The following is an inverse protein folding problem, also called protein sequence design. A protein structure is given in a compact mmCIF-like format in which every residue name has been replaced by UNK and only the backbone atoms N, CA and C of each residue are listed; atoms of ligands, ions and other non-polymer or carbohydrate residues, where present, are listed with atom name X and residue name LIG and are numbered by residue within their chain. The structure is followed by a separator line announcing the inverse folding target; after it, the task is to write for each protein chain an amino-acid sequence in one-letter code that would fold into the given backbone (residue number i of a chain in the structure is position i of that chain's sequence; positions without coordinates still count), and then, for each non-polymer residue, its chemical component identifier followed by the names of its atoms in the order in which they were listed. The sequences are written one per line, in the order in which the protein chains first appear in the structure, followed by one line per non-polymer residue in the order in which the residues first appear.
data_IF_418736189477
#
_entry.id   IF_418736189477
#
_cell.length_a   1.000
_cell.length_b   1.000
_cell.length_c   1.000
_cell.angle_alpha   90.00
_cell.angle_beta   90.00
_cell.angle_gamma   90.00
#
_symmetry.space_group_name_H-M   'P 1'
#
loop_
_entity.id
_entity.type
_entity.pdbx_description
1 polymer ?
#
# COMPACT_ATOMS: atom_id res chain seq x y z
N UNK A 1 -30.14 7.02 45.55
CA UNK A 1 -30.32 7.80 44.58
C UNK A 1 -29.48 7.41 43.74
N UNK A 2 -29.35 5.89 42.74
CA UNK A 2 -28.18 6.04 41.81
C UNK A 2 -28.51 6.89 40.98
N UNK A 3 -27.12 7.92 40.88
CA UNK A 3 -27.17 8.57 39.80
C UNK A 3 -26.25 7.90 38.73
N UNK A 4 -27.42 7.61 37.38
CA UNK A 4 -27.22 7.21 36.20
C UNK A 4 -26.15 8.56 35.40
N UNK A 5 -24.99 7.97 35.79
CA UNK A 5 -24.01 8.68 34.55
C UNK A 5 -24.46 8.37 33.19
N UNK A 6 -24.15 9.67 32.64
CA UNK A 6 -24.31 9.48 31.31
C UNK A 6 -23.09 8.49 30.90
N UNK A 7 -23.53 7.31 29.59
CA UNK A 7 -22.45 7.21 28.68
C UNK A 7 -21.56 7.76 28.18
N UNK A 8 -20.08 7.88 28.74
CA UNK A 8 -19.09 8.39 28.36
C UNK A 8 -19.21 8.42 26.97
N UNK A 9 -19.33 9.18 25.97
CA UNK A 9 -18.92 9.34 24.63
C UNK A 9 -18.13 8.59 24.26
N UNK A 10 -17.97 6.80 23.40
CA UNK A 10 -16.62 6.62 23.17
C UNK A 10 -15.33 7.46 22.34
N UNK A 11 -14.35 7.80 22.88
CA UNK A 11 -13.13 8.46 22.08
C UNK A 11 -13.42 7.94 20.41
N UNK A 12 -13.39 8.90 19.38
CA UNK A 12 -14.12 8.55 18.08
C UNK A 12 -12.24 9.20 17.21
N UNK A 13 -11.64 7.62 16.61
CA UNK A 13 -10.52 7.73 16.18
C UNK A 13 -11.27 8.24 14.62
N UNK A 14 -10.68 9.25 13.89
CA UNK A 14 -11.03 9.41 12.55
C UNK A 14 -9.93 8.82 11.54
N UNK A 15 -10.38 8.03 10.31
CA UNK A 15 -9.30 7.29 9.63
C UNK A 15 -9.66 7.29 7.75
N UNK A 16 -9.23 8.42 7.34
CA UNK A 16 -9.07 8.59 5.70
C UNK A 16 -8.12 7.61 5.44
N UNK A 17 -8.25 6.53 4.39
CA UNK A 17 -8.15 5.42 3.89
C UNK A 17 -7.97 6.34 2.11
N UNK A 18 -6.79 5.90 1.15
CA UNK A 18 -6.52 6.22 -0.03
C UNK A 18 -7.71 5.78 -0.60
N UNK A 19 -8.12 4.62 -1.03
CA UNK A 19 -9.31 4.11 -1.26
C UNK A 19 -10.19 2.65 -0.91
N UNK A 20 -11.53 2.70 -1.05
CA UNK A 20 -12.13 1.35 -0.79
C UNK A 20 -12.16 0.89 -1.53
N UNK A 21 -11.95 0.58 -2.65
CA UNK A 21 -12.25 -0.01 -4.27
C UNK A 21 -10.76 -1.10 -4.06
N UNK A 22 -9.74 -1.04 -3.87
CA UNK A 22 -8.53 -1.82 -3.40
C UNK A 22 -9.08 -2.71 -1.83
N UNK A 23 -8.96 -3.95 -2.58
CA UNK A 23 -9.32 -4.97 -1.31
C UNK A 23 -8.21 -4.89 0.09
N UNK A 24 -6.83 -3.60 -0.18
CA UNK A 24 -6.06 -3.61 0.46
C UNK A 24 -6.14 -2.90 1.76
N UNK A 25 -6.86 -1.63 1.23
CA UNK A 25 -7.65 -0.81 2.25
C UNK A 25 -8.36 -1.29 2.52
N UNK A 26 -9.38 -2.10 2.49
CA UNK A 26 -10.40 -2.61 3.26
C UNK A 26 -9.94 -3.49 4.54
N UNK A 27 -9.00 -4.32 4.45
CA UNK A 27 -8.88 -5.15 4.88
C UNK A 27 -8.13 -4.51 6.10
N UNK A 28 -7.33 -3.50 6.08
CA UNK A 28 -6.86 -2.53 6.86
C UNK A 28 -7.59 -1.80 7.99
N UNK A 29 -8.61 -0.95 6.81
CA UNK A 29 -9.70 -0.49 7.82
C UNK A 29 -10.34 -1.43 8.49
N UNK A 30 -10.80 -2.65 8.30
CA UNK A 30 -11.86 -3.45 9.21
C UNK A 30 -11.18 -3.88 10.54
N UNK A 31 -9.57 -4.54 10.25
CA UNK A 31 -8.94 -4.18 10.93
C UNK A 31 -8.62 -3.33 12.45
N UNK A 32 -8.38 -2.32 11.83
CA UNK A 32 -8.51 -0.85 12.68
C UNK A 32 -10.01 -0.63 13.35
N UNK A 33 -10.94 -1.20 12.59
CA UNK A 33 -12.02 -1.01 13.27
C UNK A 33 -13.00 -1.96 14.54
N UNK A 34 -11.70 -3.18 14.01
CA UNK A 34 -11.96 -4.33 14.95
C UNK A 34 -10.90 -4.32 16.10
N UNK A 35 -9.94 -3.47 16.23
CA UNK A 35 -9.05 -3.08 17.29
C UNK A 35 -9.50 -1.84 18.19
N UNK A 36 -10.03 -0.91 17.25
CA UNK A 36 -10.75 0.12 18.28
C UNK A 36 -11.36 -0.39 19.53
N UNK A 37 -12.71 -1.13 18.68
CA UNK A 37 -13.45 -1.77 19.77
C UNK A 37 -12.90 -2.34 20.99
N UNK A 38 -11.12 -3.21 20.90
CA UNK A 38 -10.61 -3.96 21.70
C UNK A 38 -10.34 -2.64 23.02
N UNK A 39 -10.02 -1.26 22.72
CA UNK A 39 -9.16 -0.62 23.46
C UNK A 39 -10.72 0.57 23.34
N UNK A 40 -11.86 0.20 23.23
CA UNK A 40 -13.06 0.98 23.81
C UNK A 40 -13.47 2.40 22.29
N UNK A 41 -12.83 2.64 21.52
CA UNK A 41 -12.83 3.75 20.56
C UNK A 41 -13.99 3.22 19.56
N UNK A 42 -14.32 4.38 18.92
CA UNK A 42 -15.25 4.45 17.95
C UNK A 42 -14.80 4.91 17.03
N UNK A 43 -14.36 3.97 15.85
CA UNK A 43 -13.60 4.15 14.62
C UNK A 43 -14.50 4.25 12.97
N UNK A 44 -14.33 5.92 12.79
CA UNK A 44 -14.85 6.45 11.69
C UNK A 44 -13.93 6.08 10.53
N UNK A 45 -14.54 5.46 9.38
CA UNK A 45 -13.52 4.52 8.15
C UNK A 45 -14.33 5.74 6.98
N UNK A 46 -13.25 7.01 6.44
CA UNK A 46 -14.13 7.37 5.12
C UNK A 46 -13.09 6.99 4.23
N UNK A 47 -13.30 7.11 2.81
CA UNK A 47 -12.24 6.44 1.83
C UNK A 47 -12.48 7.76 0.87
N UNK A 48 -11.10 8.50 0.76
CA UNK A 48 -10.78 9.05 -0.14
C UNK A 48 -10.40 9.10 -1.35
N UNK A 49 -11.24 8.05 -2.29
CA UNK A 49 -11.12 7.39 -3.44
C UNK A 49 -10.10 7.92 -4.72
N UNK A 50 -8.69 8.03 -3.99
CA UNK A 50 -7.90 8.48 -5.31
C UNK A 50 -7.64 9.50 -4.77
N UNK A 51 -8.78 10.94 -4.44
CA UNK A 51 -8.59 12.04 -4.58
C UNK A 51 -7.95 12.74 -3.14
N UNK A 52 -6.90 13.13 -3.28
CA UNK A 52 -6.22 14.25 -2.30
C UNK A 52 -7.10 15.56 -2.37
N UNK A 53 -7.94 16.18 -2.90
CA UNK A 53 -8.74 16.71 -1.87
C UNK A 53 -9.73 16.43 -1.37
N UNK A 54 -10.44 15.25 -1.75
CA UNK A 54 -11.38 14.84 -0.79
C UNK A 54 -10.74 14.01 0.41
N UNK A 55 -9.77 13.82 0.44
CA UNK A 55 -9.08 13.49 2.14
C UNK A 55 -8.47 15.11 2.68
N UNK A 56 -8.41 16.14 2.35
CA UNK A 56 -7.73 17.36 2.94
C UNK A 56 -9.78 17.45 3.49
N UNK A 57 -10.45 17.64 2.76
CA UNK A 57 -11.48 17.51 3.69
C UNK A 57 -12.42 16.78 4.37
N UNK A 58 -12.06 15.48 4.67
CA UNK A 58 -12.27 14.43 5.36
C UNK A 58 -11.42 14.84 6.74
N UNK A 59 -9.94 15.53 6.70
CA UNK A 59 -9.48 15.51 7.45
C UNK A 59 -10.36 16.88 8.62
N UNK A 60 -10.44 17.98 7.58
CA UNK A 60 -11.74 19.06 8.40
C UNK A 60 -12.66 18.56 8.89
N UNK A 61 -13.35 17.83 8.16
CA UNK A 61 -14.41 17.49 8.75
C UNK A 61 -13.92 16.53 10.55
N UNK A 62 -13.46 15.77 10.13
CA UNK A 62 -12.71 15.23 11.73
C UNK A 62 -12.18 16.33 12.50
N UNK A 63 -11.19 17.37 12.13
CA UNK A 63 -11.29 18.54 13.40
C UNK A 63 -12.54 19.15 13.49
N UNK A 64 -13.57 19.21 12.62
CA UNK A 64 -14.70 20.01 13.20
C UNK A 64 -15.51 18.87 14.13
N UNK A 65 -15.51 18.21 13.95
CA UNK A 65 -16.16 16.70 14.88
C UNK A 65 -15.37 16.52 16.12
N UNK A 66 -14.04 16.92 16.35
CA UNK A 66 -12.84 17.12 17.58
C UNK A 66 -12.96 15.78 18.40
N UNK A 67 -12.54 14.56 16.58
CA UNK A 67 -12.07 13.43 17.20
C UNK A 67 -10.43 13.50 17.81
N UNK A 68 -10.60 12.35 18.93
CA UNK A 68 -9.37 12.08 19.45
C UNK A 68 -8.14 12.06 18.96
N UNK A 69 -8.01 11.08 17.81
CA UNK A 69 -7.11 11.23 16.94
C UNK A 69 -7.32 10.73 15.48
N UNK A 70 -6.92 11.34 14.63
CA UNK A 70 -6.32 11.26 13.00
C UNK A 70 -5.63 9.82 12.66
N UNK A 71 -5.92 9.23 12.12
CA UNK A 71 -5.52 7.72 11.40
C UNK A 71 -5.13 8.18 9.47
N UNK A 72 -4.21 8.48 8.65
CA UNK A 72 -4.45 8.83 7.52
C UNK A 72 -3.34 7.65 6.63
N UNK A 73 -4.24 7.21 5.52
CA UNK A 73 -3.90 6.66 4.37
C UNK A 73 -3.41 7.54 3.37
N UNK A 74 -2.61 8.36 3.04
CA UNK A 74 -2.43 9.58 2.44
C UNK A 74 -2.53 9.23 0.78
N UNK A 75 -3.47 9.90 0.01
CA UNK A 75 -3.79 9.46 -1.22
C UNK A 75 -2.51 10.15 -2.25
N UNK A 76 -1.89 11.36 -1.67
CA UNK A 76 -0.45 11.85 -1.70
C UNK A 76 0.14 12.49 -1.46
N UNK A 77 1.60 11.68 -0.97
CA UNK A 77 2.47 11.80 0.19
C UNK A 77 3.18 13.42 0.50
N UNK A 78 2.67 13.84 -0.52
CA UNK A 78 3.55 15.63 -0.30
C UNK A 78 1.91 16.35 0.26
N UNK A 79 1.13 16.75 -0.22
CA UNK A 79 -0.18 17.61 0.01
C UNK A 79 -0.57 17.52 1.16
N UNK A 80 -0.74 15.67 1.55
CA UNK A 80 -1.41 15.51 2.59
C UNK A 80 -0.72 16.63 3.96
N UNK A 81 0.70 16.97 3.86
CA UNK A 81 1.19 17.68 4.98
C UNK A 81 0.09 18.89 5.37
N UNK A 82 -0.20 19.77 4.18
CA UNK A 82 -1.14 20.86 4.92
C UNK A 82 -2.34 20.63 6.21
N UNK A 83 -3.13 19.70 5.28
CA UNK A 83 -3.95 18.96 6.32
C UNK A 83 -3.82 18.53 7.52
N UNK A 84 -2.60 17.99 7.65
CA UNK A 84 -1.79 17.36 8.73
C UNK A 84 -1.52 18.22 9.69
N UNK A 85 -0.53 19.49 9.34
CA UNK A 85 -0.79 20.56 9.76
C UNK A 85 -1.73 21.28 10.64
N UNK A 86 -3.35 21.79 9.63
CA UNK A 86 -4.37 21.85 10.06
C UNK A 86 -4.65 21.31 11.34
N UNK A 87 -4.96 19.62 11.14
CA UNK A 87 -5.04 19.00 12.75
C UNK A 87 -4.00 18.85 14.02
N UNK A 88 -2.90 18.99 13.69
CA UNK A 88 -1.87 19.73 14.87
C UNK A 88 -2.69 20.76 15.16
N UNK A 89 -2.57 22.20 14.65
CA UNK A 89 -2.85 23.25 15.28
C UNK A 89 -4.27 23.30 15.91
N UNK A 90 -5.27 22.36 15.77
CA UNK A 90 -6.17 21.70 15.99
C UNK A 90 -6.31 21.15 17.83
N UNK A 91 -4.84 20.52 18.09
CA UNK A 91 -4.53 19.56 19.00
C UNK A 91 -5.05 18.43 18.80
N UNK A 92 -5.07 17.70 17.50
CA UNK A 92 -5.01 16.09 17.22
C UNK A 92 -4.16 15.75 16.43
N UNK A 93 -3.53 14.80 17.65
CA UNK A 93 -2.59 13.99 16.61
C UNK A 93 -2.79 13.14 15.74
N UNK A 94 -2.26 13.08 15.12
CA UNK A 94 -2.25 12.38 13.43
C UNK A 94 -0.99 10.82 13.24
N UNK A 95 -1.36 9.91 12.90
CA UNK A 95 -0.54 8.84 12.65
C UNK A 95 -0.85 8.61 11.22
N UNK A 96 0.52 8.19 10.86
CA UNK A 96 0.04 7.73 9.07
C UNK A 96 0.06 5.90 9.42
N UNK A 97 -0.59 5.60 8.28
CA UNK A 97 -0.37 3.74 7.93
C UNK A 97 -0.43 3.39 6.78
N UNK A 98 0.37 2.97 6.06
CA UNK A 98 0.83 2.06 4.86
C UNK A 98 1.49 3.07 4.01
N UNK A 99 0.84 4.85 4.22
CA UNK A 99 1.47 5.30 3.43
C UNK A 99 2.02 6.71 4.20
N UNK A 100 3.66 7.22 3.63
CA UNK A 100 3.74 8.32 4.73
C UNK A 100 3.52 9.32 4.19
N UNK A 101 3.65 10.32 5.24
CA UNK A 101 3.71 11.80 4.44
C UNK A 101 4.64 12.36 4.55
N UNK A 102 5.38 13.21 3.28
CA UNK A 102 6.87 13.26 3.09
C UNK A 102 6.97 15.16 3.48
N UNK A 103 6.34 15.86 3.52
CA UNK A 103 6.12 17.03 4.57
C UNK A 103 6.77 16.81 5.78
N UNK A 104 7.57 17.16 6.20
CA UNK A 104 8.46 16.88 7.56
C UNK A 104 7.94 17.73 8.13
N UNK A 105 7.73 19.12 7.96
CA UNK A 105 6.76 20.03 8.99
C UNK A 105 5.76 19.99 9.15
N UNK A 106 4.94 18.56 8.88
CA UNK A 106 3.71 17.92 9.15
C UNK A 106 3.79 16.81 10.61
N UNK A 107 3.06 17.31 11.12
CA UNK A 107 3.89 16.45 12.87
C UNK A 107 2.96 14.99 13.04
N UNK A 108 3.76 14.02 12.56
CA UNK A 108 2.93 12.69 12.28
C UNK A 108 3.39 11.99 13.55
N UNK A 109 2.80 11.27 14.66
CA UNK A 109 2.86 10.82 15.90
C UNK A 109 3.51 9.37 16.01
N UNK A 110 3.27 8.64 14.99
CA UNK A 110 3.94 7.22 14.47
C UNK A 110 3.55 6.97 12.95
N UNK A 111 4.04 6.54 11.83
CA UNK A 111 3.88 5.92 11.03
C UNK A 111 4.04 4.41 11.41
N UNK A 112 3.19 3.61 10.30
CA UNK A 112 3.25 2.01 10.48
C UNK A 112 2.79 1.82 8.93
N UNK A 113 3.53 1.17 8.74
CA UNK A 113 3.62 0.06 7.18
C UNK A 113 4.38 -0.60 6.97
N UNK A 114 4.73 -1.55 6.11
CA UNK A 114 5.50 -2.02 4.97
C UNK A 114 6.79 -2.11 5.11
N UNK A 115 7.94 -2.38 5.30
CA UNK A 115 9.30 -2.71 4.65
C UNK A 115 9.16 -2.47 3.11
N UNK A 116 8.64 -1.35 2.69
CA UNK A 116 8.34 -1.09 1.12
C UNK A 116 9.85 -1.33 0.59
N UNK A 117 11.18 -0.88 0.80
CA UNK A 117 11.94 -0.58 0.31
C UNK A 117 12.24 -2.18 0.20
N UNK A 118 12.69 -3.14 1.46
CA UNK A 118 13.18 -4.34 1.33
C UNK A 118 12.30 -5.07 0.49
N UNK A 119 10.63 -4.72 0.12
CA UNK A 119 10.01 -5.60 -0.66
C UNK A 119 10.37 -5.57 -2.34
N UNK A 120 10.67 -4.03 -2.57
CA UNK A 120 11.21 -3.56 -3.47
C UNK A 120 12.21 -4.53 -4.30
N UNK A 121 12.74 -4.63 -3.10
CA UNK A 121 13.84 -5.19 -3.72
C UNK A 121 14.09 -6.86 -4.20
N UNK A 122 13.43 -7.24 -3.05
CA UNK A 122 12.54 -8.78 -3.29
C UNK A 122 12.32 -9.07 -4.59
N UNK A 123 11.18 -7.72 -5.01
CA UNK A 123 10.40 -8.16 -6.34
C UNK A 123 11.23 -7.90 -7.53
N UNK A 124 12.71 -7.25 -7.25
CA UNK A 124 13.58 -7.04 -8.15
C UNK A 124 14.33 -8.42 -8.45
N UNK A 125 14.96 -8.56 -7.42
CA UNK A 125 16.38 -10.10 -7.19
C UNK A 125 15.11 -11.34 -8.01
N UNK A 126 13.70 -11.39 -7.37
CA UNK A 126 13.00 -12.30 -8.01
C UNK A 126 12.60 -12.28 -9.69
N UNK A 127 12.36 -10.49 -10.02
CA UNK A 127 11.98 -10.57 -11.41
C UNK A 127 13.27 -11.24 -12.52
N UNK A 128 15.03 -10.28 -11.71
CA UNK A 128 15.72 -10.43 -12.39
C UNK A 128 16.29 -12.03 -12.53
N UNK A 129 16.12 -13.64 -11.79
CA UNK A 129 16.21 -14.57 -11.38
C UNK A 129 15.24 -15.50 -12.66
N UNK A 130 13.85 -14.47 -12.82
CA UNK A 130 13.37 -15.34 -13.55
C UNK A 130 13.39 -15.10 -15.18
N UNK A 131 13.78 -13.86 -15.35
CA UNK A 131 14.31 -13.76 -16.80
C UNK A 131 16.20 -14.27 -17.05
N UNK A 132 16.57 -15.01 -15.83
CA UNK A 132 17.84 -15.61 -15.73
C UNK A 132 19.09 -14.45 -16.44
N UNK A 133 18.99 -13.05 -15.35
CA UNK A 133 19.68 -12.41 -15.35
C UNK A 133 20.10 -10.95 -16.41
N UNK A 134 19.69 -11.36 -17.60
CA UNK A 134 19.44 -10.24 -19.11
C UNK A 134 18.24 -10.13 -19.38
N UNK A 135 18.19 -8.65 -19.95
CA UNK A 135 16.42 -8.80 -20.75
C UNK A 135 16.50 -7.37 -20.65
N UNK A 136 15.09 -7.19 -20.33
CA UNK A 136 14.62 -5.62 -20.74
C UNK A 136 13.54 -5.82 -19.90
N UNK A 137 13.25 -4.69 -18.66
CA UNK A 137 12.15 -4.90 -17.76
C UNK A 137 11.08 -3.42 -18.08
N UNK A 138 10.32 -3.25 -17.41
CA UNK A 138 9.68 -1.95 -17.42
C UNK A 138 9.15 -1.92 -16.28
N UNK A 139 8.46 -0.97 -15.26
CA UNK A 139 7.90 -0.85 -14.06
C UNK A 139 6.81 0.28 -14.95
N UNK A 140 5.38 -0.64 -14.02
CA UNK A 140 3.78 0.08 -14.05
C UNK A 140 3.90 0.73 -12.15
N UNK A 141 4.25 2.04 -12.57
CA UNK A 141 4.09 3.11 -11.25
C UNK A 141 3.26 3.77 -10.47
N UNK A 142 3.30 4.86 -9.52
CA UNK A 142 2.25 5.23 -8.99
C UNK A 142 3.20 6.10 -7.65
N UNK A 143 3.81 7.39 -8.52
CA UNK A 143 5.14 8.21 -8.11
C UNK A 143 4.53 9.12 -6.68
N UNK A 144 3.12 9.17 -6.73
CA UNK A 144 2.24 10.29 -6.11
C UNK A 144 2.40 9.71 -4.36
N UNK A 145 2.77 8.35 -4.16
CA UNK A 145 2.73 7.88 -2.73
C UNK A 145 3.88 7.41 -2.31
N UNK A 146 4.52 7.36 -1.38
CA UNK A 146 5.76 7.30 -0.45
C UNK A 146 5.97 5.62 -0.65
N UNK A 147 5.34 4.82 0.19
CA UNK A 147 5.52 3.47 -0.02
C UNK A 147 5.78 3.07 -1.44
N UNK A 148 5.51 3.37 -2.41
CA UNK A 148 5.63 3.29 -4.01
C UNK A 148 6.83 4.10 -4.45
N UNK A 149 7.26 4.63 -4.02
CA UNK A 149 8.74 5.45 -4.28
C UNK A 149 9.85 4.59 -3.62
N UNK A 150 9.39 3.80 -2.50
CA UNK A 150 10.18 2.90 -1.91
C UNK A 150 10.62 1.62 -2.43
N UNK A 151 9.64 1.15 -3.00
CA UNK A 151 9.22 -0.33 -3.93
C UNK A 151 10.19 0.37 -4.96
N UNK A 152 9.77 1.08 -5.51
CA UNK A 152 10.27 1.10 -6.94
C UNK A 152 11.91 1.49 -6.82
N UNK A 153 12.60 2.25 -5.96
CA UNK A 153 13.65 2.46 -5.28
C UNK A 153 14.26 1.12 -4.96
N UNK A 154 14.10 0.54 -4.27
CA UNK A 154 14.21 -0.86 -3.78
C UNK A 154 14.73 -1.86 -5.20
N UNK A 155 13.47 -2.24 -5.99
CA UNK A 155 13.31 -2.78 -7.31
C UNK A 155 14.58 -1.99 -7.72
N UNK A 156 14.73 -0.80 -8.52
CA UNK A 156 15.91 -0.19 -9.27
C UNK A 156 17.34 -0.56 -9.02
N UNK A 157 17.46 -0.94 -7.69
CA UNK A 157 18.48 -0.59 -6.69
C UNK A 157 18.86 -2.50 -7.25
N UNK A 158 17.93 -3.34 -7.26
CA UNK A 158 18.22 -4.90 -6.94
C UNK A 158 18.48 -4.99 -8.52
N UNK A 159 17.55 -4.16 -9.94
CA UNK A 159 17.91 -4.66 -11.05
C UNK A 159 19.53 -4.11 -11.77
N UNK A 160 20.04 -3.25 -10.31
CA UNK A 160 21.47 -2.18 -11.19
C UNK A 160 22.45 -3.41 -10.56
N UNK A 161 22.35 -4.42 -9.71
CA UNK A 161 23.57 -4.97 -9.55
C UNK A 161 23.46 -6.38 -10.49
N UNK A 162 22.63 -6.21 -11.66
CA UNK A 162 22.47 -7.23 -13.07
C UNK A 162 22.67 -6.70 -14.34
N UNK A 163 23.68 -6.40 -14.32
CA UNK A 163 24.60 -5.51 -15.62
C UNK A 163 24.03 -5.78 -17.03
N UNK A 164 23.49 -7.27 -16.96
CA UNK A 164 22.76 -7.64 -18.63
C UNK A 164 21.00 -7.31 -18.61
N UNK A 165 20.80 -6.66 -17.22
CA UNK A 165 19.20 -5.95 -17.40
C UNK A 165 19.08 -4.62 -17.34
N UNK A 166 18.88 -4.57 -18.22
CA UNK A 166 18.06 -3.05 -18.53
C UNK A 166 16.31 -2.60 -18.18
N UNK A 167 15.91 -1.39 -17.51
CA UNK A 167 15.11 -0.79 -17.13
C UNK A 167 14.93 0.19 -18.67
N UNK A 168 13.65 -0.46 -19.51
CA UNK A 168 13.77 0.44 -20.90
C UNK A 168 12.08 1.18 -20.35
N UNK A 169 11.38 1.12 -19.73
CA UNK A 169 9.91 2.07 -19.27
C UNK A 169 9.83 1.85 -18.09
N UNK A 170 9.05 2.91 -17.29
CA UNK A 170 9.01 3.77 -15.65
C UNK A 170 7.57 4.17 -16.47
N UNK A 171 6.21 3.75 -16.20
CA UNK A 171 5.06 4.66 -16.96
C UNK A 171 4.49 4.65 -15.64
N UNK A 172 2.92 5.49 -15.38
CA UNK A 172 2.13 5.27 -14.25
C UNK A 172 1.35 4.60 -14.76
N UNK A 173 0.66 3.72 -13.50
CA UNK A 173 -0.32 2.81 -13.78
C UNK A 173 -1.36 3.51 -12.99
N UNK A 174 -1.39 4.44 -11.57
CA UNK A 174 -2.14 5.11 -11.12
C UNK A 174 -2.40 4.22 -10.02
N UNK A 175 -1.70 2.90 -9.43
CA UNK A 175 -2.02 1.75 -8.58
C UNK A 175 -3.57 0.94 -8.84
N UNK A 176 -4.15 1.57 -10.05
CA UNK A 176 -5.23 0.68 -10.34
C UNK A 176 -5.00 0.08 -11.68
N UNK A 177 -6.60 -1.13 -11.69
CA UNK A 177 -6.45 -2.01 -12.71
C UNK A 177 -6.54 -1.68 -13.64
N UNK A 178 -7.33 -0.93 -14.24
CA UNK A 178 -8.19 -0.04 -15.44
C UNK A 178 -6.75 0.15 -16.25
N UNK A 179 -6.18 1.35 -15.34
CA UNK A 179 -5.08 2.34 -15.54
C UNK A 179 -3.77 1.61 -16.13
N UNK A 180 -3.65 0.36 -14.77
CA UNK A 180 -2.25 -0.06 -15.09
C UNK A 180 -2.51 -1.37 -16.64
N UNK A 181 -3.90 -1.71 -16.79
CA UNK A 181 -4.07 -2.29 -17.97
C UNK A 181 -3.50 -1.74 -19.46
N UNK A 182 -3.96 -0.23 -19.55
CA UNK A 182 -3.54 0.58 -20.95
C UNK A 182 -2.37 0.73 -20.63
N UNK A 183 -1.71 1.45 -19.80
CA UNK A 183 -0.64 1.29 -19.39
C UNK A 183 0.29 0.08 -20.11
N UNK A 184 0.30 -0.87 -19.74
CA UNK A 184 1.06 -2.36 -19.83
C UNK A 184 0.47 -2.61 -21.59
N UNK A 185 -0.41 -2.03 -21.88
CA UNK A 185 -0.83 -2.30 -23.58
C UNK A 185 0.10 -1.17 -24.28
N UNK A 186 0.36 -0.19 -23.89
CA UNK A 186 1.18 1.47 -24.90
C UNK A 186 3.16 0.76 -24.40
N UNK A 187 2.99 -0.04 -23.14
CA UNK A 187 4.51 -0.15 -22.95
C UNK A 187 4.74 -1.64 -24.27
N UNK A 188 3.52 -2.52 -23.93
CA UNK A 188 3.90 -4.24 -25.06
C UNK A 188 3.64 -3.33 -26.57
N UNK A 189 3.41 -2.68 -26.93
CA UNK A 189 3.37 -1.82 -28.09
C UNK A 189 4.84 -1.08 -28.75
N UNK A 190 5.48 -0.40 -27.49
CA UNK A 190 6.01 -0.17 -28.02
C UNK A 190 7.51 -0.69 -27.79
N UNK A 191 7.29 -1.70 -26.98
CA UNK A 191 8.83 -2.48 -26.21
C UNK A 191 8.28 -4.40 -26.98
N UNK A 192 8.39 -5.03 -28.39
CA UNK A 192 7.66 -6.32 -28.66
C UNK A 192 8.46 -7.61 -28.08
N UNK A 193 9.82 -6.93 -27.48
CA UNK A 193 10.74 -7.87 -27.31
C UNK A 193 10.97 -7.85 -25.47
N UNK A 194 9.91 -6.99 -24.55
CA UNK A 194 9.73 -7.02 -23.09
C UNK A 194 9.76 -8.43 -22.56
N UNK A 195 10.57 -8.20 -21.51
CA UNK A 195 10.93 -9.56 -20.81
C UNK A 195 10.19 -9.69 -19.73
N UNK A 196 10.27 -8.55 -18.63
CA UNK A 196 9.41 -8.44 -17.22
C UNK A 196 8.76 -7.23 -16.98
N UNK A 197 8.06 -7.30 -16.02
CA UNK A 197 7.22 -6.22 -15.89
C UNK A 197 7.31 -6.26 -14.07
N UNK A 198 7.55 -5.01 -13.54
CA UNK A 198 7.43 -4.92 -12.56
C UNK A 198 6.30 -4.00 -11.84
N UNK A 199 4.75 -4.91 -11.22
CA UNK A 199 3.95 -3.56 -11.08
C UNK A 199 3.85 -3.58 -9.45
N UNK A 200 3.42 -1.92 -9.27
CA UNK A 200 4.14 -1.65 -7.46
C UNK A 200 3.03 -2.01 -7.60
N UNK A 201 2.07 -2.85 -7.27
CA UNK A 201 0.92 -3.34 -6.63
C UNK A 201 -0.22 -4.54 -7.08
N UNK A 202 -0.86 -5.37 -6.72
CA UNK A 202 -1.60 -6.30 -7.31
C UNK A 202 -2.55 -5.46 -8.24
N UNK A 203 -3.46 -4.60 -8.45
CA UNK A 203 -4.38 -4.17 -9.16
C UNK A 203 -2.98 -3.87 -10.32
N UNK A 204 -2.36 -3.43 -10.33
CA UNK A 204 -1.52 -2.70 -11.24
C UNK A 204 -1.24 -4.28 -12.05
N UNK A 205 -0.05 -5.59 -11.27
CA UNK A 205 0.34 -6.31 -11.59
C UNK A 205 -1.24 -7.53 -12.29
N UNK A 206 -2.37 -7.47 -12.02
CA UNK A 206 -3.08 -7.98 -12.51
C UNK A 206 -3.54 -7.10 -13.93
N UNK A 207 -3.69 -5.74 -13.88
CA UNK A 207 -4.09 -4.74 -15.36
C UNK A 207 -2.88 -5.40 -16.22
N UNK A 208 -1.87 -5.72 -16.00
CA UNK A 208 -0.87 -5.60 -16.83
C UNK A 208 -0.70 -7.71 -17.30
N UNK A 209 -0.81 -8.35 -16.45
CA UNK A 209 -1.42 -9.68 -17.19
C UNK A 209 -2.73 -9.68 -17.96
N UNK A 210 -4.05 -8.95 -17.79
CA UNK A 210 -4.53 -8.79 -18.38
C UNK A 210 -4.21 -8.03 -20.05
N UNK A 211 -3.37 -7.59 -20.17
CA UNK A 211 -2.94 -7.09 -21.91
C UNK A 211 -2.09 -7.85 -22.01
N UNK A 212 -1.32 -8.52 -21.19
CA UNK A 212 -0.48 -9.60 -21.97
C UNK A 212 -1.43 -10.95 -22.08
N UNK A 213 -2.44 -11.19 -21.59
CA UNK A 213 -3.90 -12.14 -21.76
C UNK A 213 -4.10 -11.61 -23.57
N UNK A 214 -4.44 -10.56 -23.53
CA UNK A 214 -5.14 -9.83 -24.73
C UNK A 214 -3.88 -9.96 -25.51
N UNK A 215 -2.62 -9.64 -25.60
CA UNK A 215 -1.62 -9.60 -26.54
C UNK A 215 -1.42 -11.02 -26.69
N UNK A 216 -1.31 -12.25 -26.28
CA UNK A 216 -0.86 -13.33 -26.31
C UNK A 216 0.69 -13.80 -26.21
N UNK A 217 0.73 -13.15 -24.57
CA UNK A 217 2.19 -12.68 -24.41
C UNK A 217 2.14 -13.43 -22.82
N UNK A 218 1.45 -13.57 -22.31
CA UNK A 218 1.34 -14.33 -21.23
C UNK A 218 1.89 -15.57 -20.98
N UNK A 219 3.19 -15.59 -19.63
CA UNK A 219 4.22 -16.24 -19.55
C UNK A 219 5.73 -16.32 -20.65
N UNK A 220 5.25 -15.56 -21.48
CA UNK A 220 6.35 -14.88 -21.71
C UNK A 220 7.17 -13.48 -21.30
N UNK A 221 5.91 -12.86 -21.00
CA UNK A 221 6.64 -11.82 -20.17
C UNK A 221 6.59 -11.98 -18.57
N UNK A 222 7.53 -11.86 -18.11
CA UNK A 222 7.83 -12.45 -16.14
C UNK A 222 7.11 -10.98 -16.03
N UNK A 223 5.33 -11.48 -15.05
CA UNK A 223 5.41 -9.96 -13.90
C UNK A 223 5.40 -10.82 -12.62
N UNK A 224 6.37 -9.56 -11.62
CA UNK A 224 5.78 -9.71 -10.51
C UNK A 224 5.03 -8.41 -9.94
N UNK A 225 4.30 -9.06 -8.76
CA UNK A 225 3.93 -7.63 -8.42
C UNK A 225 3.68 -7.66 -6.69
N UNK A 226 2.95 -6.54 -6.20
CA UNK A 226 2.91 -6.48 -4.90
C UNK A 226 1.80 -6.45 -4.31
N UNK A 227 1.44 -7.05 -3.14
CA UNK A 227 0.54 -7.21 -1.87
C UNK A 227 0.47 -8.28 -1.31
N UNK A 228 0.43 -9.17 -2.15
CA UNK A 228 -0.33 -10.43 -1.67
C UNK A 228 -1.51 -10.79 -1.70
N UNK A 229 -2.52 -10.25 -2.27
CA UNK A 229 -3.86 -10.28 -2.34
C UNK A 229 -4.25 -11.72 -3.08
N UNK A 230 -5.39 -12.36 -2.58
CA UNK A 230 -6.03 -13.70 -3.52
C UNK A 230 -5.82 -13.91 -4.50
N UNK A 231 -6.53 -12.70 -5.55
CA UNK A 231 -6.58 -12.54 -6.71
C UNK A 231 -4.94 -12.94 -7.40
N UNK A 232 -4.26 -12.23 -7.01
CA UNK A 232 -2.53 -12.39 -7.52
C UNK A 232 -1.94 -13.67 -6.98
N UNK A 233 -1.99 -14.24 -5.51
CA UNK A 233 -1.51 -15.79 -5.36
C UNK A 233 -2.48 -16.49 -6.28
N UNK A 234 -3.59 -16.42 -6.90
CA UNK A 234 -4.50 -17.14 -7.85
C UNK A 234 -3.82 -17.28 -9.30
N UNK A 235 -3.27 -15.98 -9.59
CA UNK A 235 -2.45 -16.01 -10.72
C UNK A 235 -0.98 -16.04 -10.46
N UNK A 236 -0.43 -16.36 -9.41
CA UNK A 236 0.30 -17.06 -9.54
C UNK A 236 0.70 -18.63 -9.81
N UNK A 237 -0.42 -18.88 -8.77
CA UNK A 237 -0.62 -20.19 -8.92
C UNK A 237 -0.99 -20.86 -10.56
N UNK A 238 -1.46 -19.87 -11.12
CA UNK A 238 -2.04 -20.12 -12.74
C UNK A 238 -1.40 -19.95 -13.80
N UNK A 239 0.60 -19.29 -12.91
CA UNK A 239 1.43 -18.89 -14.00
C UNK A 239 1.35 -17.83 -14.67
N UNK A 240 0.41 -16.97 -14.77
CA UNK A 240 0.03 -15.72 -15.34
C UNK A 240 0.98 -14.86 -14.63
N UNK A 241 1.15 -14.39 -13.35
CA UNK A 241 2.26 -13.89 -12.65
C UNK A 241 3.01 -14.61 -11.95
N UNK A 242 4.17 -14.35 -11.52
CA UNK A 242 5.49 -15.09 -11.11
C UNK A 242 5.97 -14.89 -10.17
N UNK A 243 5.56 -13.46 -9.38
CA UNK A 243 6.05 -13.67 -7.70
C UNK A 243 5.22 -12.34 -7.52
N UNK A 244 5.00 -12.47 -6.03
CA UNK A 244 4.61 -11.24 -5.25
C UNK A 244 5.36 -10.78 -3.71
N UNK A 245 5.58 -9.66 -3.64
CA UNK A 245 6.26 -9.16 -2.33
C UNK A 245 4.98 -8.80 -1.29
N UNK A 246 4.47 -9.65 -0.82
CA UNK A 246 3.74 -9.72 0.33
C UNK A 246 3.58 -8.86 1.22
N UNK A 247 2.14 -7.85 1.40
CA UNK A 247 1.93 -7.65 2.89
C UNK A 247 0.63 -8.09 3.81
N UNK A 248 0.87 -7.25 5.21
CA UNK A 248 -0.26 -7.90 6.09
C UNK A 248 -1.15 -6.66 6.40
N UNK A 249 -1.89 -6.08 5.41
CA UNK A 249 -3.16 -4.82 5.68
C UNK A 249 -3.23 -5.33 7.28
N UNK A 250 -4.00 -6.48 7.57
CA UNK A 250 -4.57 -6.69 8.89
C UNK A 250 -3.73 -6.20 10.27
N UNK A 251 -2.31 -6.74 9.74
CA UNK A 251 -1.38 -6.16 11.30
C UNK A 251 -0.77 -4.65 10.75
N UNK A 252 -1.24 -3.65 10.13
CA UNK A 252 -1.13 -2.44 9.86
C UNK A 252 -1.82 -1.71 10.53
N UNK A 253 -3.40 -2.10 10.32
CA UNK A 253 -4.29 -1.43 10.74
C UNK A 253 -5.07 -1.91 11.95
N UNK A 254 -4.31 -2.95 12.63
CA UNK A 254 -3.84 -3.34 14.12
C UNK A 254 -3.01 -2.46 14.83
N UNK A 255 -1.71 -2.76 13.82
CA UNK A 255 -0.86 -1.70 14.87
C UNK A 255 -1.01 -0.31 14.92
N UNK A 256 -1.45 -0.01 14.12
CA UNK A 256 -2.11 1.47 13.23
C UNK A 256 -2.84 1.77 15.07
N UNK A 257 -3.86 1.25 15.38
CA UNK A 257 -4.56 1.18 16.80
C UNK A 257 -4.01 0.98 18.13
N UNK A 258 -3.49 -0.03 17.99
CA UNK A 258 -2.45 -0.30 19.24
C UNK A 258 -1.93 0.94 19.42
N UNK A 259 -1.10 1.66 18.44
CA UNK A 259 0.28 2.72 18.56
C UNK A 259 -0.87 3.83 18.80
N UNK A 260 -1.94 4.33 18.86
CA UNK A 260 -2.74 4.95 19.35
C UNK A 260 -3.38 5.04 20.34
N UNK A 261 -3.83 3.85 21.12
CA UNK A 261 -4.15 3.28 22.10
C UNK A 261 -2.85 3.99 22.99
N UNK A 262 -1.09 3.18 22.66
CA UNK A 262 -0.41 3.31 23.65
C UNK A 262 0.19 4.45 23.82
N UNK A 263 -0.07 5.79 23.01
CA UNK A 263 0.16 7.16 22.85
C UNK A 263 -0.59 7.94 23.77
N UNK A 264 -2.05 7.32 23.77
CA UNK A 264 -3.29 7.70 25.00
C UNK A 264 -2.92 7.00 26.36
N UNK A 265 -2.54 6.07 26.72
CA UNK A 265 -2.06 5.76 27.99
C UNK A 265 -0.64 6.28 28.10
N UNK A 266 -0.29 7.55 27.04
CA UNK A 266 1.32 7.93 28.15
C UNK A 266 2.59 7.74 27.83
N UNK A 267 2.37 6.29 26.65
CA UNK A 267 3.38 5.53 26.30
C UNK A 267 4.15 6.12 24.83
N UNK A 268 6.02 6.20 25.14
CA UNK A 268 6.50 6.64 24.54
C UNK A 268 6.63 5.61 22.96
N UNK A 269 5.83 5.92 21.82
CA UNK A 269 5.54 5.15 20.38
C UNK A 269 6.83 5.64 19.78
N UNK A 270 7.40 4.31 18.89
CA UNK A 270 8.53 4.65 17.93
C UNK A 270 7.87 5.36 16.85
N UNK A 271 9.11 6.42 16.54
CA UNK A 271 8.21 6.96 15.05
C UNK A 271 7.62 6.25 13.45
N UNK A 272 8.17 5.16 13.56
CA UNK A 272 8.18 4.59 12.79
C UNK A 272 8.71 2.92 13.09
N UNK A 273 7.40 2.38 12.65
CA UNK A 273 7.28 0.74 12.54
C UNK A 273 7.13 0.06 11.22
N UNK A 274 8.02 -0.33 10.62
CA UNK A 274 8.03 -1.13 9.66
C UNK A 274 7.97 -2.83 9.70
N UNK A 275 6.96 -3.41 9.16
CA UNK A 275 6.56 -4.52 8.90
C UNK A 275 7.12 -5.48 8.41
N UNK A 276 8.07 -6.71 8.21
CA UNK A 276 9.16 -7.07 7.45
C UNK A 276 7.84 -7.74 6.73
N UNK A 277 8.43 -7.62 5.28
CA UNK A 277 7.64 -8.53 3.71
C UNK A 277 8.59 -10.02 3.57
N UNK A 278 7.84 -10.75 2.97
CA UNK A 278 8.13 -12.16 2.19
C UNK A 278 8.14 -11.85 0.94
N UNK A 279 8.67 -13.05 0.12
CA UNK A 279 8.45 -12.83 -1.50
C UNK A 279 7.78 -14.17 -1.58
N UNK A 280 6.11 -14.31 -2.24
CA UNK A 280 5.56 -15.50 -2.66
C UNK A 280 5.38 -15.95 -3.99
N UNK A 281 5.79 -16.66 -4.14
CA UNK A 281 6.33 -17.52 -5.60
C UNK A 281 5.08 -18.76 -5.85
N UNK A 282 5.93 -19.54 -6.66
CA UNK A 282 4.67 -20.83 -6.96
C UNK A 282 5.07 -21.36 -6.34
N UNK A 283 6.11 -21.67 -5.71
CA UNK A 283 5.99 -22.79 -4.33
C UNK A 283 5.27 -22.81 -3.46
N UNK A 284 4.78 -21.35 -2.83
CA UNK A 284 3.93 -21.21 -1.61
C UNK A 284 2.36 -21.09 -2.39
N UNK A 285 2.35 -20.57 -3.28
CA UNK A 285 0.97 -20.89 -3.72
C UNK A 285 0.84 -22.22 -4.33
N UNK A 286 1.62 -22.71 -4.44
CA UNK A 286 1.31 -24.62 -4.30
C UNK A 286 0.75 -25.28 -3.37
N UNK A 287 1.51 -24.86 -2.52
CA UNK A 287 1.43 -25.04 -0.96
C UNK A 287 0.10 -24.62 0.43
N UNK A 288 -0.06 -23.27 -0.42
CA UNK A 288 -1.28 -21.88 -0.13
C UNK A 288 -2.44 -23.16 0.26
N UNK A 289 -3.23 -22.95 1.56
CA UNK A 289 -4.17 -23.47 2.05
C UNK A 289 -5.65 -22.86 1.18
N UNK A 290 -5.27 -21.30 1.40
CA UNK A 290 -6.53 -20.58 0.86
C UNK A 290 -6.89 -20.58 -0.66
N UNK A 291 -5.65 -21.42 -1.59
CA UNK A 291 -6.18 -21.39 -2.98
C UNK A 291 -6.81 -22.79 -2.92
N UNK A 292 -6.75 -23.89 -1.95
CA UNK A 292 -7.32 -25.08 -2.71
C UNK A 292 -8.62 -25.20 -2.76
#
# INVERSE_FOLDING_TARGET
MSGDRPATDKPVIGVSVLTLANPFFKVMADAMQTEGKNYGYEVIIMSADMDPALQKDQVKDFITRKVAAIVLCPADSRSIGTAIKEANEGGIPVFTADIACLDKSAKVVSHIATDNYSGGKLAGEALADLIGGRGTVAIIDHPEVESVILRTRGFREAIATRSGITIIAQLPGGGMRDTAFKTAQDILEKYPDLDGIFAINDPSALGAVAALEKAGRVGRVKVVGFDGQPEAKRAIKDGKMHADSIQYPDKIGKLAIETVARYFAGETVPPETLIPTGLYGRTEAENDPELK
#
